data_IF_119315506325
#
_entry.id   IF_119315506325
#
_cell.length_a   1.000
_cell.length_b   1.000
_cell.length_c   1.000
_cell.angle_alpha   90.00
_cell.angle_beta   90.00
_cell.angle_gamma   90.00
#
_symmetry.space_group_name_H-M   'P 1'
#
loop_
_entity.id
_entity.type
_entity.pdbx_description
1 polymer ?
#
# COMPACT_ATOMS: atom_id res chain seq x y z
N UNK A 1 -16.87 6.04 -5.42
CA UNK A 1 -15.59 6.48 -5.94
C UNK A 1 -14.45 6.26 -5.23
N UNK A 2 -13.11 5.49 -5.97
CA UNK A 2 -12.11 4.88 -5.00
C UNK A 2 -10.83 5.56 -5.49
N UNK A 3 -10.78 6.93 -4.45
CA UNK A 3 -9.80 7.35 -4.18
C UNK A 3 -8.68 7.56 -3.70
N UNK A 4 -8.02 7.75 -3.95
CA UNK A 4 -6.22 7.53 -2.93
C UNK A 4 -6.26 9.39 -2.20
N UNK A 5 -6.26 9.70 -1.14
CA UNK A 5 -5.48 10.54 -0.34
C UNK A 5 -4.62 11.17 -1.33
N UNK A 6 -4.94 12.69 -1.56
CA UNK A 6 -4.15 12.70 -3.01
C UNK A 6 -2.35 13.75 -2.37
N UNK A 7 -2.50 13.18 -0.80
CA UNK A 7 -0.35 13.35 -0.09
C UNK A 7 -0.19 12.21 -0.18
N UNK A 8 -1.21 10.55 -0.22
CA UNK A 8 -0.29 9.34 0.19
C UNK A 8 1.08 9.11 -0.35
N UNK A 9 0.61 9.24 -1.86
CA UNK A 9 1.74 9.08 -3.04
C UNK A 9 2.90 9.59 -2.45
N UNK A 10 3.18 10.82 -2.32
CA UNK A 10 4.51 12.09 -1.87
C UNK A 10 4.90 11.29 -0.29
N UNK A 11 4.14 11.09 0.59
CA UNK A 11 4.64 10.57 2.05
C UNK A 11 4.88 9.14 1.55
N UNK A 12 4.54 8.34 0.92
CA UNK A 12 5.12 7.07 0.57
C UNK A 12 6.75 7.14 -0.17
N UNK A 13 6.88 7.62 -0.96
CA UNK A 13 7.80 8.45 -2.14
C UNK A 13 9.00 8.71 -1.42
N UNK A 14 8.61 9.52 -0.19
CA UNK A 14 9.67 10.11 0.93
C UNK A 14 10.12 9.29 1.85
N UNK A 15 9.23 8.38 2.34
CA UNK A 15 9.42 7.04 3.36
C UNK A 15 11.15 6.52 2.43
N UNK A 16 10.32 5.97 1.35
CA UNK A 16 11.22 5.18 0.22
C UNK A 16 12.71 5.89 0.12
N UNK A 17 12.43 7.35 -0.37
CA UNK A 17 14.06 7.60 -0.74
C UNK A 17 14.68 8.15 0.79
N UNK A 18 14.00 8.02 2.27
CA UNK A 18 14.90 8.27 3.36
C UNK A 18 15.10 6.90 3.17
N UNK A 19 15.06 5.33 3.03
CA UNK A 19 15.25 4.24 3.52
C UNK A 19 14.52 3.43 4.35
N UNK A 20 13.50 4.00 4.54
CA UNK A 20 12.09 3.83 5.38
C UNK A 20 11.80 2.23 4.62
N UNK A 21 11.82 1.03 5.37
CA UNK A 21 10.91 -0.30 4.55
C UNK A 21 9.19 0.14 5.01
N UNK A 22 8.43 0.41 4.26
CA UNK A 22 6.77 0.57 4.29
C UNK A 22 6.19 -0.42 4.00
N UNK A 23 5.55 -1.29 5.24
CA UNK A 23 4.79 -1.89 5.00
C UNK A 23 2.53 -1.88 5.12
N UNK A 24 1.74 -2.49 4.11
CA UNK A 24 0.41 -2.12 4.61
C UNK A 24 0.03 -3.25 5.03
N UNK A 25 -0.71 -2.79 6.66
CA UNK A 25 -1.83 -3.86 7.56
C UNK A 25 -2.91 -3.24 6.62
N UNK A 26 -3.96 -4.43 6.47
CA UNK A 26 -4.82 -4.45 5.81
C UNK A 26 -5.76 -5.48 6.57
N UNK A 27 -7.12 -5.10 6.84
CA UNK A 27 -7.87 -6.09 7.58
C UNK A 27 -8.93 -6.78 6.48
N UNK A 28 -8.22 -6.99 4.83
CA UNK A 28 -9.36 -7.76 4.20
C UNK A 28 -8.75 -9.17 3.90
N UNK A 29 -9.88 -9.92 3.88
CA UNK A 29 -9.73 -11.67 4.25
C UNK A 29 -9.20 -12.04 3.74
N UNK A 30 -8.69 -11.61 2.23
CA UNK A 30 -7.53 -12.10 1.41
C UNK A 30 -6.41 -10.95 0.86
N UNK A 31 -5.18 -11.39 0.76
CA UNK A 31 -4.41 -10.69 0.44
C UNK A 31 -4.34 -9.92 -1.11
N UNK A 32 -4.99 -11.24 -2.03
CA UNK A 32 -4.86 -10.90 -3.40
C UNK A 32 -5.89 -9.37 -3.79
N UNK A 33 -7.16 -9.07 -3.25
CA UNK A 33 -8.17 -8.06 -3.31
C UNK A 33 -6.75 -7.14 -2.99
N UNK A 34 -6.33 -6.53 -1.80
CA UNK A 34 -5.24 -5.81 -1.55
C UNK A 34 -4.67 -5.48 -2.10
N UNK A 35 -3.50 -6.85 -2.89
CA UNK A 35 -2.85 -6.68 -3.96
C UNK A 35 -3.07 -6.09 -5.22
N UNK A 36 -4.41 -6.71 -5.74
CA UNK A 36 -5.25 -6.12 -7.30
C UNK A 36 -5.60 -4.62 -7.01
N UNK A 37 -6.06 -4.07 -5.73
CA UNK A 37 -6.31 -2.75 -5.03
C UNK A 37 -5.07 -1.54 -5.40
N UNK A 38 -4.13 -1.84 -4.71
CA UNK A 38 -2.74 -1.15 -4.60
C UNK A 38 -2.42 -1.19 -5.89
N UNK A 39 -2.08 -2.41 -6.99
CA UNK A 39 -2.10 -2.47 -8.61
C UNK A 39 -2.96 -1.27 -9.01
N UNK A 40 -4.15 -1.38 -8.81
CA UNK A 40 -5.05 -0.35 -9.30
C UNK A 40 -4.61 0.83 -9.40
N UNK A 41 -3.90 1.27 -8.39
CA UNK A 41 -3.35 2.42 -7.28
C UNK A 41 -2.46 2.96 -8.15
N UNK A 42 -1.19 2.52 -8.56
CA UNK A 42 -0.21 2.82 -9.06
C UNK A 42 0.45 2.19 -7.49
N UNK A 43 0.82 1.54 -6.86
CA UNK A 43 1.80 1.45 -5.54
C UNK A 43 2.19 0.13 -5.59
N UNK A 44 2.76 -0.77 -6.54
CA UNK A 44 3.06 -2.22 -6.89
C UNK A 44 4.40 -2.18 -6.26
N UNK A 45 5.31 -1.09 -6.68
CA UNK A 45 6.67 -1.21 -6.39
C UNK A 45 6.89 -0.47 -5.25
N UNK A 46 6.54 -0.09 -4.29
CA UNK A 46 6.27 1.13 -3.31
C UNK A 46 6.02 0.26 -1.89
N UNK A 47 5.35 -0.82 -1.93
CA UNK A 47 4.67 -1.55 -0.63
C UNK A 47 4.56 -2.61 -0.79
N UNK A 48 5.44 -3.36 0.79
CA UNK A 48 5.32 -4.82 0.90
C UNK A 48 3.63 -4.96 1.79
N UNK A 49 2.83 -6.09 1.14
CA UNK A 49 1.94 -6.38 1.72
C UNK A 49 2.01 -7.57 2.87
N UNK A 50 1.59 -7.34 4.04
CA UNK A 50 1.66 -8.43 4.89
C UNK A 50 -0.01 -8.14 4.86
N UNK A 51 -0.20 -9.39 5.40
CA UNK A 51 -1.13 -10.29 6.06
C UNK A 51 -1.14 -10.43 7.28
N UNK A 52 -2.12 -9.79 8.51
CA UNK A 52 -2.74 -10.42 9.92
C UNK A 52 -4.36 -10.64 9.78
N UNK A 53 -4.08 -12.04 9.35
CA UNK A 53 -5.48 -12.92 10.42
C UNK A 53 -5.01 -12.36 11.82
N UNK A 54 -5.94 -11.57 12.46
CA UNK A 54 -6.45 -11.76 13.95
C UNK A 54 -7.67 -12.44 14.09
#
# INVERSE_FOLDING_TARGET
MRSLYPHAKGILLGLKEKGIDVAIAARSPTADIATIFFNKLGFSPLINLFHFSL
#
